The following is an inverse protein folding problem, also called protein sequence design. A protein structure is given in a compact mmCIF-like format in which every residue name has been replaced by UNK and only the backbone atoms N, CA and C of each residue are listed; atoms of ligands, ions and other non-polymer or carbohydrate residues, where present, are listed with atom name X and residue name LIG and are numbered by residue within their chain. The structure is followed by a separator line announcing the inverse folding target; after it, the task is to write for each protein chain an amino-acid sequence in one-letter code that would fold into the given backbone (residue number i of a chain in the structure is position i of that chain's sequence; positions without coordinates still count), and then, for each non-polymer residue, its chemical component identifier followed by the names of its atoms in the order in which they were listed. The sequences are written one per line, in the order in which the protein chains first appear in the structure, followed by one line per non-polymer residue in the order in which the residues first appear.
data_IF_207597426230
#
_entry.id   IF_207597426230
#
_cell.length_a   1.000
_cell.length_b   1.000
_cell.length_c   1.000
_cell.angle_alpha   90.00
_cell.angle_beta   90.00
_cell.angle_gamma   90.00
#
_symmetry.space_group_name_H-M   'P 1'
#
loop_
_entity.id
_entity.type
_entity.pdbx_description
1 polymer ?
#
# COMPACT_ATOMS: atom_id res chain seq x y z
N UNK A 1 29.77 12.94 12.98
CA UNK A 1 29.96 12.43 12.89
C UNK A 1 29.87 10.59 13.69
N UNK A 2 28.66 9.87 14.35
CA UNK A 2 28.38 9.34 15.38
C UNK A 2 29.70 8.11 15.10
N UNK A 3 30.54 7.57 15.54
CA UNK A 3 31.58 6.80 15.64
C UNK A 3 30.97 5.42 15.41
N UNK A 4 29.82 5.01 15.91
CA UNK A 4 28.88 3.73 16.17
C UNK A 4 28.54 4.00 14.55
N UNK A 5 27.91 5.01 13.70
CA UNK A 5 27.72 4.71 12.75
C UNK A 5 28.50 4.47 11.23
N UNK A 6 29.84 5.31 11.80
CA UNK A 6 31.45 5.03 10.31
C UNK A 6 31.40 4.03 10.61
N UNK A 7 31.41 2.82 11.85
CA UNK A 7 32.34 1.52 11.88
C UNK A 7 31.20 0.95 11.12
N UNK A 8 29.40 1.22 11.30
CA UNK A 8 28.77 -0.08 10.40
C UNK A 8 28.69 0.68 9.17
N UNK A 9 29.12 1.77 8.68
CA UNK A 9 29.21 2.11 7.36
C UNK A 9 30.70 1.10 6.47
N UNK A 10 32.03 1.56 7.05
CA UNK A 10 32.85 0.79 7.07
C UNK A 10 32.85 -0.98 6.68
N UNK A 11 31.86 -1.28 7.83
CA UNK A 11 31.80 -2.26 8.04
C UNK A 11 31.08 -3.40 6.84
N UNK A 12 29.54 -2.45 6.22
CA UNK A 12 29.17 -2.14 4.86
C UNK A 12 30.12 -2.35 3.79
N UNK A 13 30.64 -1.85 3.91
CA UNK A 13 31.82 -1.21 2.98
C UNK A 13 32.50 -2.25 2.38
N UNK A 14 33.25 -2.80 3.29
CA UNK A 14 33.98 -4.05 3.47
C UNK A 14 33.23 -4.73 3.24
N UNK A 15 31.92 -5.26 3.42
CA UNK A 15 31.37 -6.39 2.81
C UNK A 15 30.95 -6.36 1.32
N UNK A 16 30.73 -5.00 1.02
CA UNK A 16 30.41 -5.07 -0.58
C UNK A 16 31.40 -5.24 -1.36
N UNK A 17 32.67 -5.34 -0.91
CA UNK A 17 33.98 -5.66 -1.93
C UNK A 17 34.54 -6.70 -1.61
N UNK A 18 34.17 -7.45 -0.85
CA UNK A 18 33.91 -8.92 -1.17
C UNK A 18 33.61 -9.69 -2.36
N UNK A 19 32.43 -9.42 -2.69
CA UNK A 19 31.64 -9.74 -4.11
C UNK A 19 32.54 -10.27 -5.17
N UNK A 20 33.57 -11.24 -5.03
CA UNK A 20 33.98 -12.07 -6.57
C UNK A 20 33.13 -12.78 -6.85
N UNK A 21 33.51 -12.58 -8.24
CA UNK A 21 32.93 -12.74 -9.48
C UNK A 21 32.35 -14.17 -9.57
N UNK A 22 31.24 -14.63 -9.40
CA UNK A 22 30.39 -16.44 -9.44
C UNK A 22 29.39 -15.98 -10.40
N UNK A 23 29.89 -15.53 -11.89
CA UNK A 23 29.21 -15.83 -13.06
C UNK A 23 28.52 -17.21 -13.36
N UNK A 24 27.80 -17.75 -12.64
CA UNK A 24 27.48 -19.30 -12.51
C UNK A 24 25.85 -19.18 -11.86
N UNK A 25 25.71 -18.16 -10.64
CA UNK A 25 24.69 -18.03 -9.65
C UNK A 25 24.48 -16.61 -9.13
N UNK A 26 24.04 -16.08 -9.97
CA UNK A 26 23.00 -14.41 -9.42
C UNK A 26 22.49 -15.26 -8.37
N UNK A 27 22.71 -15.29 -7.16
CA UNK A 27 22.77 -15.51 -5.50
C UNK A 27 21.27 -15.88 -5.63
N UNK A 28 20.62 -16.70 -4.44
CA UNK A 28 19.92 -17.58 -4.43
C UNK A 28 18.43 -16.25 -4.16
N UNK A 29 19.17 -15.10 -3.68
CA UNK A 29 18.01 -14.04 -3.52
C UNK A 29 17.82 -13.02 -4.99
N UNK A 30 18.87 -13.23 -5.96
CA UNK A 30 18.10 -12.08 -6.76
C UNK A 30 16.98 -12.41 -7.90
N UNK A 31 16.78 -14.09 -7.95
CA UNK A 31 15.73 -14.54 -8.50
C UNK A 31 14.57 -13.74 -7.81
N UNK A 32 14.48 -13.70 -6.40
CA UNK A 32 13.71 -13.30 -5.17
C UNK A 32 13.27 -12.01 -5.20
N UNK A 33 14.37 -10.53 -5.32
CA UNK A 33 14.51 -9.49 -5.67
C UNK A 33 13.47 -9.33 -7.17
N UNK A 34 13.59 -10.11 -8.14
CA UNK A 34 12.68 -9.98 -9.43
C UNK A 34 11.35 -10.27 -9.11
N UNK A 35 11.14 -11.41 -8.23
CA UNK A 35 10.07 -12.01 -7.92
C UNK A 35 9.17 -11.54 -7.66
N UNK A 36 9.55 -10.86 -5.95
CA UNK A 36 9.35 -9.50 -5.25
C UNK A 36 9.14 -8.24 -5.98
N UNK A 37 9.54 -7.56 -6.99
CA UNK A 37 9.41 -6.70 -7.60
C UNK A 37 8.33 -6.57 -8.32
N UNK A 38 8.42 -7.72 -9.16
CA UNK A 38 6.98 -8.02 -10.05
C UNK A 38 5.65 -8.40 -9.36
N UNK A 39 6.08 -9.00 -8.16
CA UNK A 39 4.62 -9.56 -7.08
C UNK A 39 4.35 -7.70 -6.41
N UNK A 40 5.04 -7.31 -6.13
CA UNK A 40 4.40 -5.93 -5.68
C UNK A 40 3.36 -4.94 -6.85
N UNK A 41 4.05 -4.93 -7.89
CA UNK A 41 3.44 -4.38 -9.23
C UNK A 41 2.13 -4.95 -9.47
N UNK A 42 2.19 -6.13 -9.39
CA UNK A 42 0.39 -7.18 -8.98
C UNK A 42 -0.47 -6.59 -7.89
N UNK A 43 0.28 -6.67 -6.84
CA UNK A 43 -0.65 -6.23 -5.79
C UNK A 43 -0.80 -4.85 -5.71
N UNK A 44 -0.13 -3.89 -6.22
CA UNK A 44 -0.27 -2.57 -6.11
C UNK A 44 -1.53 -2.04 -6.79
N UNK A 45 -1.67 -2.52 -8.27
CA UNK A 45 -2.33 -2.73 -9.61
C UNK A 45 -4.04 -3.67 -8.83
N UNK A 46 -3.56 -4.71 -7.91
CA UNK A 46 -5.52 -5.11 -7.06
C UNK A 46 -5.59 -3.80 -6.39
N UNK A 47 -4.87 -3.35 -5.82
CA UNK A 47 -5.09 -2.32 -4.82
C UNK A 47 -5.84 -1.15 -5.52
N UNK A 48 -4.81 -0.56 -6.34
CA UNK A 48 -5.85 0.48 -6.79
C UNK A 48 -7.01 0.12 -7.70
N UNK A 49 -7.36 -1.17 -8.68
CA UNK A 49 -8.86 -1.70 -8.57
C UNK A 49 -9.63 -1.86 -7.65
N UNK A 50 -9.41 -2.56 -6.46
CA UNK A 50 -9.96 -2.12 -5.23
C UNK A 50 -10.73 -0.46 -4.64
N UNK A 51 -8.95 0.19 -4.76
CA UNK A 51 -9.67 1.78 -4.10
C UNK A 51 -10.35 2.28 -5.19
N UNK A 52 -10.28 2.13 -6.43
CA UNK A 52 -11.35 2.57 -7.95
C UNK A 52 -12.48 2.20 -7.11
N UNK A 53 -12.76 0.82 -6.73
CA UNK A 53 -14.03 0.08 -6.80
C UNK A 53 -14.63 0.39 -5.55
N UNK A 54 -14.09 0.67 -4.47
CA UNK A 54 -14.66 1.41 -3.57
C UNK A 54 -14.59 2.33 -3.25
N UNK A 55 -14.42 2.95 -4.18
CA UNK A 55 -15.19 4.84 -3.73
C UNK A 55 -16.39 5.39 -4.62
N UNK A 56 -17.05 4.31 -5.91
CA UNK A 56 -18.59 4.69 -6.10
C UNK A 56 -19.14 3.93 -5.01
N UNK A 57 -18.87 2.31 -4.16
CA UNK A 57 -19.46 2.03 -3.45
C UNK A 57 -19.91 2.37 -2.46
N UNK A 58 -18.70 3.14 -1.56
CA UNK A 58 -18.91 4.12 -0.12
C UNK A 58 -19.24 5.47 -0.48
N UNK A 59 -19.60 5.82 -2.02
CA UNK A 59 -20.59 7.31 -2.51
C UNK A 59 -21.90 6.68 -2.37
N UNK A 60 -21.91 5.64 -2.84
CA UNK A 60 -23.25 5.00 -3.08
C UNK A 60 -24.31 4.69 -1.66
N UNK A 61 -23.09 3.92 -0.79
CA UNK A 61 -23.72 3.45 0.50
C UNK A 61 -23.92 4.87 1.52
N UNK A 62 -23.06 5.95 0.81
CA UNK A 62 -23.61 7.68 1.89
C UNK A 62 -24.79 7.80 1.19
N UNK A 63 -25.33 7.87 0.08
CA UNK A 63 -26.35 8.24 -1.05
C UNK A 63 -27.49 7.27 -0.01
N UNK A 64 -27.58 5.67 0.07
CA UNK A 64 -28.30 5.06 0.94
C UNK A 64 -28.96 5.55 2.27
N UNK A 65 -28.00 6.20 2.88
CA UNK A 65 -27.87 6.39 4.19
C UNK A 65 -28.97 7.83 4.46
N UNK A 66 -28.61 8.56 2.89
CA UNK A 66 -29.31 9.68 3.43
C UNK A 66 -30.67 9.68 2.90
N UNK A 67 -30.98 8.78 2.00
CA UNK A 67 -32.33 8.59 1.71
C UNK A 67 -33.78 8.16 2.71
N UNK A 68 -32.38 7.39 4.00
CA UNK A 68 -33.35 6.63 5.46
C UNK A 68 -33.65 7.58 5.91
N UNK A 69 -33.45 9.03 6.31
CA UNK A 69 -32.85 10.18 7.25
C UNK A 69 -33.92 11.45 6.59
N UNK A 70 -35.01 10.88 5.87
CA UNK A 70 -36.17 11.76 5.54
C UNK A 70 -37.22 10.97 6.73
N UNK A 71 -37.38 11.54 7.79
CA UNK A 71 -38.00 11.41 8.75
C UNK A 71 -39.22 12.43 8.42
N UNK A 72 -40.52 11.76 8.22
CA UNK A 72 -41.76 12.02 7.58
C UNK A 72 -42.13 13.15 8.71
N UNK A 73 -41.62 14.37 8.58
CA UNK A 73 -42.35 15.71 8.85
C UNK A 73 -44.22 15.89 8.53
N UNK A 74 -44.79 14.25 8.25
CA UNK A 74 -45.95 14.50 8.41
C UNK A 74 -46.60 14.85 9.96
N UNK A 75 -46.64 15.93 10.25
CA UNK A 75 -47.00 15.80 11.61
C UNK A 75 -47.55 17.47 11.67
N UNK A 76 -48.65 17.84 11.19
CA UNK A 76 -49.50 18.31 11.64
C UNK A 76 -49.46 19.41 13.07
N UNK A 77 -50.48 20.51 12.59
CA UNK A 77 -50.79 21.42 13.59
C UNK A 77 -49.60 22.91 13.66
N UNK A 78 -50.08 23.92 13.98
CA UNK A 78 -51.00 24.66 14.25
C UNK A 78 -51.46 26.12 12.98
N UNK A 79 -52.12 25.45 12.36
CA UNK A 79 -53.07 27.16 11.65
C UNK A 79 -53.71 27.62 13.43
N UNK A 80 -53.52 28.49 13.83
CA UNK A 80 -54.10 30.14 14.19
C UNK A 80 -53.22 30.95 15.04
#
# INVERSE_FOLDING_TARGET
MNFKSSIFLLLALTFLCFGNDADAYIGPGAGLSVLGSLWAVVVAIVIALFALLTWPLRALWRRLRVKRAAPTASDHDHRT
#
